data_IF_929049948682
#
_entry.id   IF_929049948682
#
_cell.length_a   1.000
_cell.length_b   1.000
_cell.length_c   1.000
_cell.angle_alpha   90.00
_cell.angle_beta   90.00
_cell.angle_gamma   90.00
#
_symmetry.space_group_name_H-M   'P 1'
#
loop_
_entity.id
_entity.type
_entity.pdbx_description
1 polymer ?
#
# COMPACT_ATOMS: atom_id res chain seq x y z
N UNK A 1 8.87 -0.43 -11.71
CA UNK A 1 8.25 -0.89 -11.14
C UNK A 1 7.13 -0.55 -10.43
N UNK A 2 6.61 -0.19 -11.32
CA UNK A 2 4.60 0.15 -10.64
C UNK A 2 4.29 -1.52 -9.97
N UNK A 3 3.44 -0.90 -8.66
CA UNK A 3 3.36 -1.84 -7.84
C UNK A 3 1.40 -1.58 -8.18
N UNK A 4 0.27 -2.71 -7.76
CA UNK A 4 -0.76 -2.73 -7.62
C UNK A 4 -1.32 -2.90 -6.18
N UNK A 5 -2.14 -1.99 -5.55
CA UNK A 5 -2.87 -2.33 -4.54
C UNK A 5 -3.59 -3.56 -4.00
N UNK A 6 -4.65 -3.86 -5.21
CA UNK A 6 -5.40 -4.84 -4.69
C UNK A 6 -5.08 -6.19 -4.22
N UNK A 7 -3.45 -6.55 -5.56
CA UNK A 7 -3.01 -7.85 -4.63
C UNK A 7 -2.31 -7.70 -3.33
N UNK A 8 -1.65 -6.63 -2.97
CA UNK A 8 -1.23 -6.23 -1.76
C UNK A 8 -2.19 -6.14 -1.01
N UNK A 9 -3.09 -5.85 -0.53
CA UNK A 9 -4.57 -6.04 -0.08
C UNK A 9 -4.72 -6.68 0.53
N UNK A 10 -4.80 -8.26 -0.81
CA UNK A 10 -5.39 -9.76 -0.98
C UNK A 10 -4.25 -10.34 0.24
N UNK A 11 -2.71 -9.99 -0.22
CA UNK A 11 -1.69 -10.67 0.90
C UNK A 11 -1.95 -10.52 2.05
N UNK A 12 -2.24 -8.86 2.45
CA UNK A 12 -1.57 -8.76 3.55
C UNK A 12 -3.47 -9.35 4.46
N UNK A 13 -4.71 -9.32 3.70
CA UNK A 13 -5.88 -10.53 4.46
C UNK A 13 -5.68 -11.84 4.40
N UNK A 14 -4.76 -12.61 3.97
CA UNK A 14 -4.23 -13.82 4.06
C UNK A 14 -3.24 -14.03 4.66
N UNK A 15 -2.87 -12.84 5.30
CA UNK A 15 -1.73 -13.62 6.05
C UNK A 15 -2.14 -13.89 7.49
N UNK A 16 -2.31 -15.07 8.05
CA UNK A 16 -2.98 -15.40 9.51
C UNK A 16 -2.54 -14.70 10.83
N UNK A 17 -1.35 -14.27 10.55
CA UNK A 17 -0.94 -13.12 11.82
C UNK A 17 -1.39 -12.15 12.07
N UNK A 18 -2.04 -11.38 9.99
CA UNK A 18 -2.50 -9.62 9.90
C UNK A 18 -3.81 -9.82 11.07
N UNK A 19 -3.95 -9.09 11.99
CA UNK A 19 -4.38 -8.27 12.97
C UNK A 19 -5.75 -7.15 12.18
N UNK A 20 -6.27 -7.37 11.15
CA UNK A 20 -7.08 -5.97 10.64
C UNK A 20 -8.75 -6.52 10.84
N UNK A 21 -9.03 -5.58 11.44
CA UNK A 21 -10.45 -5.73 11.64
C UNK A 21 -11.47 -4.80 10.23
N UNK A 22 -10.50 -3.45 10.05
CA UNK A 22 -11.01 -3.10 8.66
C UNK A 22 -9.83 -1.49 8.03
N UNK A 23 -10.15 -1.09 6.56
CA UNK A 23 -9.27 -0.37 6.30
C UNK A 23 -9.91 1.01 5.75
N UNK A 24 -8.87 2.19 6.06
CA UNK A 24 -8.52 3.18 5.67
C UNK A 24 -8.50 3.18 4.17
N UNK A 25 -8.94 3.42 3.12
CA UNK A 25 -8.31 2.74 1.97
C UNK A 25 -8.25 4.24 1.43
N UNK A 26 -7.26 3.94 0.17
CA UNK A 26 -5.97 5.46 -0.25
C UNK A 26 -6.84 6.38 -1.37
N UNK A 27 -7.22 7.54 -0.85
CA UNK A 27 -7.73 7.95 -1.39
C UNK A 27 -7.71 8.52 -3.00
N UNK A 28 -6.24 8.96 -3.06
CA UNK A 28 -5.58 9.11 -4.71
C UNK A 28 -5.28 7.80 -5.56
N UNK A 29 -5.26 7.02 -4.86
CA UNK A 29 -5.10 5.72 -5.82
C UNK A 29 -6.59 5.37 -5.62
N UNK A 30 -7.51 5.59 -5.17
CA UNK A 30 -9.05 5.20 -5.37
C UNK A 30 -9.58 5.71 -6.21
N UNK A 31 -9.25 7.49 -6.94
CA UNK A 31 -9.33 8.10 -7.95
C UNK A 31 -9.17 7.59 -8.87
N UNK A 32 -7.76 6.86 -9.38
CA UNK A 32 -7.49 6.11 -10.33
C UNK A 32 -8.68 4.87 -10.45
N UNK A 33 -8.66 3.81 -9.44
CA UNK A 33 -9.17 2.56 -9.43
C UNK A 33 -10.41 2.39 -9.34
N UNK A 34 -11.16 3.89 -8.76
CA UNK A 34 -12.87 3.71 -8.35
C UNK A 34 -12.55 2.59 -7.23
N UNK A 35 -14.12 2.65 -6.54
CA UNK A 35 -14.61 2.32 -5.22
C UNK A 35 -14.95 0.80 -5.56
N UNK A 36 -15.07 0.90 -6.48
CA UNK A 36 -15.80 -1.11 -6.58
C UNK A 36 -14.50 -1.94 -7.00
N UNK A 37 -13.85 -1.97 -7.21
CA UNK A 37 -12.52 -2.57 -7.21
C UNK A 37 -12.45 -2.98 -6.21
N UNK A 38 -12.10 -2.75 -4.70
CA UNK A 38 -12.36 -3.17 -3.59
C UNK A 38 -13.14 -4.07 -2.96
N UNK A 39 -14.38 -4.30 -3.71
CA UNK A 39 -15.78 -4.83 -3.45
C UNK A 39 -15.09 -6.40 -3.13
N UNK A 40 -14.90 -6.96 -4.23
CA UNK A 40 -14.88 -8.50 -4.42
C UNK A 40 -13.88 -8.78 -3.17
N UNK A 41 -12.35 -8.48 -2.90
CA UNK A 41 -11.35 -8.38 -2.28
C UNK A 41 -12.18 -8.36 -0.93
N UNK A 42 -12.37 -7.40 -0.06
CA UNK A 42 -12.33 -7.33 0.93
C UNK A 42 -14.03 -7.63 1.56
N UNK A 43 -14.63 -7.95 0.83
CA UNK A 43 -16.22 -8.71 0.82
C UNK A 43 -15.91 -10.59 1.19
N UNK A 44 -14.89 -10.26 0.68
CA UNK A 44 -14.17 -12.30 0.54
C UNK A 44 -13.94 -12.47 2.17
N UNK A 45 -13.14 -11.39 2.42
CA UNK A 45 -12.54 -11.97 3.49
C UNK A 45 -13.74 -11.34 5.14
N UNK A 46 -14.99 -10.89 4.90
CA UNK A 46 -15.27 -9.95 5.61
C UNK A 46 -15.31 -8.49 6.46
N UNK A 47 -13.93 -7.79 5.75
CA UNK A 47 -13.71 -6.87 6.22
C UNK A 47 -13.92 -5.56 5.67
N UNK A 48 -14.93 -4.53 6.64
CA UNK A 48 -15.06 -3.19 5.96
C UNK A 48 -13.98 -2.25 5.39
N UNK A 49 -14.03 -1.53 4.23
CA UNK A 49 -13.22 -0.44 3.91
C UNK A 49 -13.74 0.54 3.67
N UNK A 50 -13.19 2.00 4.09
CA UNK A 50 -13.42 3.09 3.78
C UNK A 50 -12.51 4.21 3.21
N UNK A 51 -12.82 4.43 1.96
CA UNK A 51 -12.04 5.74 1.48
C UNK A 51 -11.91 7.21 1.91
N UNK A 52 -10.82 7.65 2.26
CA UNK A 52 -10.96 8.79 2.74
C UNK A 52 -9.97 9.28 1.80
N UNK A 53 -10.15 11.14 2.30
CA UNK A 53 -8.84 11.61 1.66
C UNK A 53 -8.14 12.18 2.93
N UNK A 54 -7.51 13.12 2.63
CA UNK A 54 -5.81 13.29 3.47
C UNK A 54 -6.27 14.36 4.07
N UNK A 55 -7.13 14.78 4.37
CA UNK A 55 -7.21 16.25 5.17
C UNK A 55 -8.24 15.80 6.79
N UNK A 56 -7.53 16.43 8.15
CA UNK A 56 -7.83 15.71 9.34
C UNK A 56 -9.08 15.65 9.26
N UNK A 57 -10.43 16.62 8.73
CA UNK A 57 -11.75 15.79 8.60
C UNK A 57 -12.30 14.56 7.91
N UNK A 58 -11.86 14.88 6.92
CA UNK A 58 -11.68 13.40 5.84
C UNK A 58 -11.37 11.96 6.69
N UNK A 59 -10.22 12.20 7.21
CA UNK A 59 -9.94 11.01 7.84
C UNK A 59 -10.26 10.82 9.38
N UNK A 60 -11.13 11.85 10.10
CA UNK A 60 -12.36 11.55 11.23
C UNK A 60 -13.48 10.90 10.71
N UNK A 61 -14.29 11.48 9.86
CA UNK A 61 -14.81 10.68 8.96
C UNK A 61 -15.08 9.53 8.57
N UNK A 62 -13.89 8.84 8.00
CA UNK A 62 -13.28 8.25 7.50
C UNK A 62 -12.98 6.81 8.36
N UNK A 63 -12.60 7.46 9.53
CA UNK A 63 -12.56 6.66 10.99
C UNK A 63 -13.72 5.84 11.39
N UNK A 64 -14.83 6.98 11.68
CA UNK A 64 -15.60 6.94 12.67
C UNK A 64 -16.68 6.28 11.56
N UNK A 65 -16.93 6.08 10.16
CA UNK A 65 -17.88 5.42 9.68
C UNK A 65 -17.17 3.61 9.57
N UNK A 66 -15.61 3.78 9.27
CA UNK A 66 -15.11 2.62 9.51
C UNK A 66 -15.60 1.71 10.98
N UNK A 67 -15.31 2.10 12.08
CA UNK A 67 -15.81 1.79 13.61
C UNK A 67 -17.68 1.01 13.45
N UNK A 68 -18.29 2.15 12.71
CA UNK A 68 -19.47 1.98 12.77
C UNK A 68 -19.84 1.07 12.04
N UNK A 69 -19.11 0.33 10.57
CA UNK A 69 -19.39 -0.95 10.18
C UNK A 69 -18.61 -2.17 10.82
N UNK A 70 -17.64 -1.65 11.26
CA UNK A 70 -16.89 -3.23 12.36
C UNK A 70 -18.12 -3.30 13.39
N UNK A 71 -18.65 -2.12 13.99
CA UNK A 71 -19.61 -2.43 14.72
C UNK A 71 -21.25 -2.92 14.76
N UNK A 72 -21.20 -2.84 13.43
CA UNK A 72 -22.39 -3.17 12.64
C UNK A 72 -21.87 -4.39 12.08
N UNK A 73 -20.70 -5.08 12.18
CA UNK A 73 -20.89 -6.56 11.73
C UNK A 73 -20.83 -6.36 10.06
N UNK A 74 -20.50 -5.47 9.09
CA UNK A 74 -21.18 -4.91 7.66
C UNK A 74 -19.68 -4.87 6.98
N UNK A 75 -19.60 -5.50 5.94
CA UNK A 75 -18.35 -5.88 5.39
C UNK A 75 -18.63 -4.76 4.24
N UNK A 76 -18.44 -3.75 3.77
CA UNK A 76 -19.01 -2.56 3.03
C UNK A 76 -17.85 -1.73 2.65
N UNK A 77 -17.68 -1.42 1.49
CA UNK A 77 -16.75 -0.40 1.59
C UNK A 77 -17.75 0.85 1.22
N UNK A 78 -17.08 1.87 1.87
CA UNK A 78 -17.86 3.31 1.43
C UNK A 78 -16.65 4.10 0.95
N UNK A 79 -17.02 4.99 0.28
CA UNK A 79 -16.47 6.25 -0.47
C UNK A 79 -16.44 7.52 0.65
N UNK A 80 -16.10 7.73 1.42
CA UNK A 80 -15.78 9.09 2.39
C UNK A 80 -15.26 10.35 1.42
N UNK A 81 -15.05 10.06 0.12
CA UNK A 81 -14.11 11.37 -0.14
C UNK A 81 -15.11 11.50 -2.14
N UNK A 82 -16.35 11.65 -2.20
CA UNK A 82 -17.06 11.16 -3.47
C UNK A 82 -16.51 12.38 -4.17
N UNK A 83 -16.01 13.80 -3.66
CA UNK A 83 -15.68 14.86 -4.73
C UNK A 83 -14.67 14.28 -5.42
N UNK A 84 -13.76 13.31 -5.20
CA UNK A 84 -12.63 12.97 -5.88
C UNK A 84 -12.50 11.69 -6.28
N UNK A 85 -13.58 10.68 -5.83
CA UNK A 85 -13.39 9.33 -6.12
C UNK A 85 -14.74 8.77 -6.78
N UNK A 86 -14.71 8.24 -7.92
CA UNK A 86 -15.87 7.57 -8.67
C UNK A 86 -15.86 6.26 -8.31
N UNK A 87 -17.18 5.67 -8.37
CA UNK A 87 -17.56 4.01 -8.23
C UNK A 87 -16.45 2.95 -9.33
N UNK A 88 -16.41 3.77 -10.58
CA UNK A 88 -15.40 3.50 -11.47
C UNK A 88 -14.02 3.88 -12.08
N UNK A 89 -13.55 5.18 -10.45
CA UNK A 89 -12.58 5.49 -10.98
C UNK A 89 -12.61 6.22 -12.28
N UNK A 90 -10.81 6.58 -13.13
CA UNK A 90 -10.71 6.67 -14.05
C UNK A 90 -10.64 6.33 -15.18
N UNK A 91 -11.30 5.97 -15.97
CA UNK A 91 -10.87 5.30 -17.28
C UNK A 91 -10.31 5.86 -17.82
N UNK A 92 -9.81 6.80 -18.19
CA UNK A 92 -9.27 7.05 -19.65
C UNK A 92 -7.60 7.06 -18.83
N UNK A 93 -7.08 6.85 -17.33
CA UNK A 93 -6.19 6.86 -17.12
C UNK A 93 -6.02 5.33 -16.92
N UNK A 94 -6.82 4.50 -16.89
CA UNK A 94 -6.63 3.33 -17.09
C UNK A 94 -6.12 2.78 -18.37
N UNK A 95 -7.07 3.07 -19.21
CA UNK A 95 -6.86 2.64 -20.84
C UNK A 95 -5.51 3.43 -21.48
N UNK A 96 -4.84 3.80 -20.60
CA UNK A 96 -3.49 4.29 -20.93
C UNK A 96 -2.60 2.78 -20.37
N UNK A 97 -2.85 2.76 -19.30
CA UNK A 97 -1.92 1.83 -18.45
C UNK A 97 -2.00 0.51 -18.76
N UNK A 98 -3.45 0.48 -19.60
CA UNK A 98 -4.17 -0.94 -20.41
C UNK A 98 -3.05 -0.52 -22.02
N UNK A 99 -2.63 0.29 -21.99
CA UNK A 99 -2.07 0.74 -23.32
C UNK A 99 -0.48 -0.28 -23.61
N UNK A 100 0.27 0.71 -22.28
CA UNK A 100 1.33 0.06 -22.21
C UNK A 100 1.76 -0.59 -21.90
N UNK A 101 1.25 -1.64 -20.67
CA UNK A 101 1.65 -2.62 -19.60
C UNK A 101 0.56 -3.99 -19.43
N UNK A 102 1.23 -4.51 -18.74
CA UNK A 102 0.44 -6.04 -18.48
C UNK A 102 1.16 -5.69 -16.99
N UNK A 103 -0.27 -7.12 -16.17
CA UNK A 103 0.26 -7.80 -14.98
C UNK A 103 1.45 -8.54 -14.82
N UNK A 104 2.21 -8.22 -13.64
CA UNK A 104 3.39 -9.35 -13.79
C UNK A 104 3.03 -9.21 -11.83
N UNK A 105 4.28 -10.78 -11.59
CA UNK A 105 4.62 -11.25 -10.35
C UNK A 105 5.93 -9.94 -10.04
N UNK A 106 6.05 -8.87 -8.65
CA UNK A 106 6.34 -8.14 -8.06
C UNK A 106 7.21 -8.23 -7.09
N UNK A 107 8.08 -8.12 -6.91
CA UNK A 107 8.96 -8.01 -5.26
C UNK A 107 8.35 -6.98 -4.44
N UNK A 108 7.51 -7.43 -3.37
CA UNK A 108 7.27 -6.06 -2.29
C UNK A 108 7.93 -6.40 -0.87
N UNK A 109 8.35 -5.02 -0.62
CA UNK A 109 9.71 -5.31 0.61
C UNK A 109 8.78 -5.96 1.82
N UNK A 110 9.61 -6.26 2.50
CA UNK A 110 8.39 -6.90 3.55
C UNK A 110 7.19 -8.32 3.20
N UNK A 111 7.04 -8.43 1.81
CA UNK A 111 5.91 -9.03 1.74
C UNK A 111 6.58 -10.48 0.55
N UNK A 112 7.95 -10.07 0.82
CA UNK A 112 7.98 -10.60 -1.05
C UNK A 112 7.50 -10.73 -2.24
N UNK A 113 7.32 -11.65 -3.08
CA UNK A 113 6.94 -11.58 -4.24
C UNK A 113 5.27 -11.93 -3.91
N UNK A 114 4.57 -11.29 -4.52
CA UNK A 114 3.43 -11.02 -4.67
C UNK A 114 2.84 -11.42 -5.90
N UNK A 115 1.94 -12.37 -6.46
CA UNK A 115 1.52 -12.86 -7.57
C UNK A 115 1.13 -11.14 -8.26
N UNK A 116 1.11 -11.22 -9.18
CA UNK A 116 0.67 -9.98 -10.60
C UNK A 116 0.12 -8.66 -9.73
N UNK A 117 0.84 -8.49 -9.02
CA UNK A 117 1.04 -7.21 -8.67
C UNK A 117 2.04 -6.36 -8.81
N UNK A 118 2.62 -6.47 -9.45
CA UNK A 118 2.83 -5.36 -10.32
C UNK A 118 2.55 -4.85 -12.00
N UNK A 119 3.61 -4.11 -12.43
CA UNK A 119 2.96 -3.84 -14.30
C UNK A 119 4.39 -4.09 -14.62
N UNK A 120 4.49 -4.88 -15.80
CA UNK A 120 5.43 -4.57 -16.53
C UNK A 120 4.85 -4.47 -17.74
N UNK A 121 6.12 -3.32 -18.86
CA UNK A 121 5.61 -2.93 -20.12
C UNK A 121 5.11 -4.49 -20.96
N UNK A 122 4.33 -4.13 -21.85
CA UNK A 122 3.70 -5.66 -22.81
C UNK A 122 4.88 -5.95 -23.99
N UNK A 123 5.14 -6.64 -24.85
CA UNK A 123 6.17 -7.07 -25.61
C UNK A 123 6.15 -5.75 -26.56
N UNK A 124 5.36 -5.35 -27.16
CA UNK A 124 5.35 -3.62 -28.15
C UNK A 124 6.30 -2.64 -27.49
N UNK A 125 6.08 -2.64 -26.36
CA UNK A 125 6.91 -1.63 -25.69
C UNK A 125 7.90 -1.90 -24.45
N UNK A 126 8.43 -3.26 -25.02
CA UNK A 126 9.51 -3.54 -23.88
C UNK A 126 11.12 -2.91 -24.74
N UNK A 127 10.92 -2.06 -25.76
CA UNK A 127 11.79 -1.35 -26.06
C UNK A 127 12.37 -0.60 -25.16
N UNK A 128 11.43 -0.01 -24.17
CA UNK A 128 11.65 0.87 -23.71
C UNK A 128 11.75 0.78 -21.97
N UNK A 129 11.99 -0.81 -21.35
CA UNK A 129 12.29 -1.12 -20.07
C UNK A 129 13.91 -1.42 -20.31
N UNK A 130 14.29 -0.67 -19.49
CA UNK A 130 15.62 -0.67 -18.82
C UNK A 130 16.23 -1.84 -18.65
N UNK A 131 15.41 -2.70 -17.56
CA UNK A 131 15.91 -3.96 -17.69
C UNK A 131 16.53 -4.99 -18.76
N UNK A 132 15.67 -4.80 -19.76
CA UNK A 132 15.92 -5.23 -21.42
C UNK A 132 17.13 -4.61 -21.95
N UNK A 133 16.94 -3.46 -21.79
CA UNK A 133 17.86 -2.50 -22.50
C UNK A 133 19.48 -2.63 -22.02
N UNK A 134 19.47 -2.97 -20.42
CA UNK A 134 20.67 -2.51 -20.06
C UNK A 134 20.87 -4.14 -19.03
N UNK A 135 21.00 -5.30 -19.55
CA UNK A 135 21.18 -6.93 -18.48
C UNK A 135 22.44 -6.37 -17.37
N UNK A 136 21.84 -6.33 -16.25
CA UNK A 136 22.42 -5.60 -15.32
C UNK A 136 22.44 -7.04 -14.31
N UNK A 137 24.08 -7.93 -13.69
CA UNK A 137 23.57 -9.29 -12.79
C UNK A 137 23.53 -8.05 -11.56
N UNK A 138 22.46 -7.99 -10.65
CA UNK A 138 22.30 -7.44 -9.31
C UNK A 138 22.41 -8.18 -8.31
N UNK A 139 23.24 -7.98 -7.02
CA UNK A 139 23.18 -9.02 -6.02
C UNK A 139 21.67 -8.76 -4.90
N UNK A 140 21.59 -9.89 -4.21
CA UNK A 140 20.28 -10.08 -3.79
C UNK A 140 20.43 -8.89 -3.01
N UNK A 141 19.44 -8.37 -2.22
CA UNK A 141 19.56 -7.50 -1.45
C UNK A 141 19.69 -8.17 0.13
N UNK A 142 20.57 -7.23 1.07
CA UNK A 142 20.55 -7.40 2.37
C UNK A 142 19.82 -6.40 3.50
N UNK A 143 19.01 -7.56 4.29
CA UNK A 143 18.25 -6.97 5.20
C UNK A 143 19.30 -6.59 6.32
N UNK A 144 18.50 -5.36 6.92
CA UNK A 144 19.77 -5.04 7.70
C UNK A 144 19.17 -5.61 9.01
N UNK A 145 20.03 -6.31 9.62
CA UNK A 145 19.84 -7.11 11.12
C UNK A 145 19.10 -6.24 11.91
N UNK A 146 17.94 -7.11 13.10
CA UNK A 146 16.67 -6.42 13.21
C UNK A 146 16.06 -5.25 13.10
N UNK A 147 15.97 -4.86 12.04
CA UNK A 147 15.08 -3.89 11.37
C UNK A 147 13.65 -4.59 11.27
N UNK A 148 12.81 -4.27 11.87
CA UNK A 148 11.78 -4.20 12.14
C UNK A 148 10.37 -3.71 10.94
N UNK A 149 10.94 -3.11 9.67
CA UNK A 149 10.07 -2.50 8.55
C UNK A 149 9.25 -3.43 7.91
N UNK A 150 9.50 -4.22 7.55
CA UNK A 150 8.36 -5.64 6.79
C UNK A 150 7.38 -5.27 8.34
N UNK A 151 7.52 -5.63 9.35
CA UNK A 151 6.50 -5.66 10.29
C UNK A 151 5.23 -4.36 10.30
N UNK A 152 6.36 -3.51 9.91
CA UNK A 152 5.78 -2.27 10.74
C UNK A 152 4.73 -2.15 9.02
N UNK A 153 5.38 -2.72 8.06
CA UNK A 153 4.57 -2.38 6.53
C UNK A 153 3.17 -3.03 6.79
N UNK A 154 3.57 -3.93 7.32
CA UNK A 154 2.12 -5.07 7.47
C UNK A 154 1.41 -5.10 8.61
N UNK A 155 1.28 -3.51 9.49
CA UNK A 155 0.80 -3.47 10.31
C UNK A 155 1.14 -4.50 11.64
N UNK A 156 2.17 -5.44 11.83
CA UNK A 156 2.13 -6.02 13.09
C UNK A 156 3.00 -5.39 14.23
N UNK A 157 3.31 -4.03 13.59
CA UNK A 157 4.28 -3.57 14.52
C UNK A 157 4.30 -1.77 14.47
N UNK A 158 4.75 -1.28 15.77
CA UNK A 158 4.52 0.32 15.07
C UNK A 158 6.38 0.63 15.29
N UNK A 159 6.68 1.91 14.45
CA UNK A 159 8.19 2.11 14.39
C UNK A 159 8.87 2.14 16.03
N UNK A 160 8.26 2.51 16.63
CA UNK A 160 8.60 2.77 18.23
C UNK A 160 9.45 0.96 18.98
N UNK A 161 8.43 -0.01 18.28
CA UNK A 161 8.35 -1.29 18.45
C UNK A 161 10.20 -2.01 18.29
N UNK A 162 10.63 -1.15 17.01
CA UNK A 162 11.80 -1.39 16.44
C UNK A 162 13.13 -1.35 17.08
N UNK A 163 13.57 -2.10 17.85
CA UNK A 163 14.74 -1.48 18.55
C UNK A 163 15.87 -0.94 18.04
N UNK A 164 16.01 -0.17 16.58
CA UNK A 164 16.68 0.74 16.02
C UNK A 164 16.11 1.90 15.94
N UNK A 165 14.82 2.06 16.16
CA UNK A 165 14.24 3.51 16.19
C UNK A 165 14.74 4.48 16.78
N UNK A 166 15.08 5.65 16.34
CA UNK A 166 15.55 6.95 16.76
C UNK A 166 16.49 6.87 17.71
N UNK A 167 17.61 5.49 17.27
CA UNK A 167 18.45 5.46 17.89
C UNK A 167 19.90 5.18 17.06
N UNK A 168 19.74 4.27 16.26
CA UNK A 168 20.37 3.72 15.37
C UNK A 168 19.66 3.98 13.63
N UNK A 169 19.02 4.30 14.04
CA UNK A 169 18.11 4.42 12.95
C UNK A 169 17.09 5.70 12.67
N UNK A 170 17.76 6.78 11.81
CA UNK A 170 16.76 8.01 11.88
C UNK A 170 17.11 8.51 10.86
N UNK A 171 16.58 10.03 10.46
CA UNK A 171 16.43 10.36 9.03
C UNK A 171 17.98 10.81 8.32
N UNK A 172 19.19 11.36 9.24
CA UNK A 172 20.17 11.46 8.61
C UNK A 172 21.29 9.80 8.84
N UNK A 173 21.18 9.07 9.45
CA UNK A 173 21.32 7.28 9.27
C UNK A 173 19.70 6.89 9.28
N UNK A 174 19.69 6.47 8.40
CA UNK A 174 18.33 5.40 7.87
C UNK A 174 19.16 4.20 7.71
N UNK A 175 18.45 3.23 8.41
CA UNK A 175 18.95 1.45 8.21
C UNK A 175 17.58 1.02 7.31
N UNK A 176 16.58 1.82 7.41
CA UNK A 176 15.81 0.46 6.53
C UNK A 176 14.97 1.64 5.61
N UNK A 177 13.93 1.36 4.69
CA UNK A 177 13.49 1.99 3.76
C UNK A 177 12.09 2.83 4.37
N UNK A 178 11.77 2.47 5.45
CA UNK A 178 10.90 2.62 5.73
C UNK A 178 11.37 4.15 6.92
N UNK A 179 12.15 4.09 7.21
CA UNK A 179 12.78 5.96 7.67
C UNK A 179 13.67 6.62 6.46
N UNK A 180 13.71 6.22 5.10
CA UNK A 180 13.97 6.97 4.32
C UNK A 180 13.07 7.55 3.56
N UNK A 181 12.12 6.93 3.12
CA UNK A 181 10.95 7.23 2.65
C UNK A 181 10.33 7.96 2.89
N UNK A 182 9.98 9.73 2.07
CA UNK A 182 8.89 10.57 2.38
C UNK A 182 7.77 10.41 3.33
N UNK A 183 6.94 9.48 2.57
CA UNK A 183 5.62 8.29 2.83
C UNK A 183 6.20 7.25 3.40
N UNK A 184 7.38 7.18 4.57
CA UNK A 184 7.46 6.07 5.05
C UNK A 184 7.30 6.49 6.42
N UNK A 185 6.68 5.05 7.26
CA UNK A 185 5.67 5.45 8.62
C UNK A 185 6.01 5.35 9.84
N UNK A 186 8.24 5.04 9.58
CA UNK A 186 8.98 5.21 10.47
C UNK A 186 9.29 6.93 10.19
N UNK A 187 9.62 7.10 9.39
CA UNK A 187 10.48 8.81 8.85
C UNK A 187 9.09 9.69 9.24
N UNK A 188 7.66 9.29 9.34
CA UNK A 188 6.73 10.40 9.62
C UNK A 188 6.65 10.12 11.29
N UNK A 189 6.40 8.77 11.65
CA UNK A 189 6.65 8.60 13.36
C UNK A 189 7.58 9.82 13.86
N UNK A 190 8.80 9.81 13.63
CA UNK A 190 10.10 10.13 13.60
C UNK A 190 10.13 11.62 14.03
N UNK A 191 9.11 12.14 12.45
CA UNK A 191 9.29 13.95 12.15
C UNK A 191 8.28 14.49 13.49
N UNK A 192 7.01 13.17 13.29
CA UNK A 192 5.68 14.09 14.38
C UNK A 192 5.95 13.84 15.58
N UNK A 193 6.50 12.48 16.66
CA UNK A 193 6.54 12.45 18.03
C UNK A 193 7.09 13.22 18.98
N UNK A 194 8.06 14.49 18.15
CA UNK A 194 8.43 15.52 19.06
C UNK A 194 7.76 16.54 18.97
N UNK A 195 6.76 16.55 19.56
CA UNK A 195 5.39 17.65 20.06
C UNK A 195 5.18 16.97 21.10
#
# INVERSE_FOLDING_TARGET
SHKLVIPALKALLSDPEADIDGFILPGHVSAIIGRKVYEPVLKAYGRPGVIAGFEAHHLIVGTATLLKLIEDGKAEVINAYPEVVREEGNPRAWALVETFFEEADEEWRGFGTIPMSGHKFKKEYMHRDAKEAFPVKVSPERETPGCRCPDVVKGKAIPTDCPHFGKGCTPLHPLGPCMVSSEGACAAYYKYRRS
#
